data_IF_879066516231
#
_entry.id   IF_879066516231
#
_cell.length_a   1.000
_cell.length_b   1.000
_cell.length_c   1.000
_cell.angle_alpha   90.00
_cell.angle_beta   90.00
_cell.angle_gamma   90.00
#
_symmetry.space_group_name_H-M   'P 1'
#
loop_
_entity.id
_entity.type
_entity.pdbx_description
1 polymer ?
#
# COMPACT_ATOMS: atom_id res chain seq x y z
N UNK A 1 -60.68 -3.38 -36.07
CA UNK A 1 -58.96 -2.65 -36.28
C UNK A 1 -59.15 -1.51 -35.26
N UNK A 2 -58.30 -1.73 -33.66
CA UNK A 2 -58.51 -0.74 -32.70
C UNK A 2 -57.00 -0.42 -32.23
N UNK A 3 -56.57 0.60 -32.59
CA UNK A 3 -55.05 0.83 -32.04
C UNK A 3 -54.98 0.66 -30.36
N UNK A 4 -54.58 -0.23 -29.65
CA UNK A 4 -54.25 -0.06 -28.28
C UNK A 4 -52.44 0.91 -28.13
N UNK A 5 -52.78 2.08 -28.04
CA UNK A 5 -51.66 2.78 -27.68
C UNK A 5 -51.73 3.14 -25.71
N UNK A 6 -50.62 2.61 -25.38
CA UNK A 6 -50.16 2.33 -23.98
C UNK A 6 -48.99 2.78 -23.98
N UNK A 7 -48.63 3.94 -23.78
CA UNK A 7 -47.53 4.27 -23.24
C UNK A 7 -47.27 5.01 -21.97
N UNK A 8 -47.07 4.03 -20.93
CA UNK A 8 -47.12 4.57 -19.35
C UNK A 8 -45.61 4.09 -19.04
N UNK A 9 -45.16 5.69 -19.45
CA UNK A 9 -43.59 5.74 -18.86
C UNK A 9 -43.34 5.68 -17.32
N UNK A 10 -42.90 4.60 -16.87
CA UNK A 10 -42.51 4.83 -15.38
C UNK A 10 -41.34 5.68 -15.24
N UNK A 11 -41.13 6.67 -14.63
CA UNK A 11 -39.99 7.41 -14.35
C UNK A 11 -40.05 6.97 -12.96
N UNK A 12 -38.46 6.64 -12.64
CA UNK A 12 -38.28 6.30 -11.13
C UNK A 12 -38.05 7.67 -10.69
N UNK A 13 -38.61 7.86 -9.25
CA UNK A 13 -38.43 8.78 -8.34
C UNK A 13 -37.44 8.37 -7.51
N UNK A 14 -35.95 8.71 -7.51
CA UNK A 14 -34.92 8.28 -6.71
C UNK A 14 -35.22 9.41 -5.39
N UNK A 15 -35.49 8.62 -4.24
CA UNK A 15 -35.71 10.10 -3.03
C UNK A 15 -34.90 10.95 -3.37
N UNK A 16 -34.91 12.31 -2.94
CA UNK A 16 -33.63 12.92 -2.06
C UNK A 16 -32.53 12.45 -1.59
N UNK A 17 -31.24 12.84 -1.70
CA UNK A 17 -30.54 12.25 -0.80
C UNK A 17 -30.69 13.06 0.17
N UNK A 18 -30.35 12.31 1.70
CA UNK A 18 -31.08 13.18 2.94
C UNK A 18 -29.83 14.76 3.27
N UNK A 19 -30.66 15.52 2.85
CA UNK A 19 -29.28 17.34 2.88
C UNK A 19 -28.88 17.13 4.31
N UNK A 20 -28.70 16.22 5.22
CA UNK A 20 -28.15 16.89 6.59
C UNK A 20 -27.07 15.88 7.06
N UNK A 21 -26.18 16.95 8.01
CA UNK A 21 -24.58 15.96 8.45
C UNK A 21 -25.62 14.36 8.93
N UNK A 22 -24.46 13.33 8.56
CA UNK A 22 -25.20 12.10 8.69
C UNK A 22 -24.21 11.80 10.12
N UNK A 23 -25.23 11.98 11.27
CA UNK A 23 -24.56 11.84 12.55
C UNK A 23 -23.56 10.84 12.69
N UNK A 24 -22.14 11.25 12.79
CA UNK A 24 -20.83 10.87 13.22
C UNK A 24 -21.04 9.85 14.76
N UNK A 25 -21.65 8.62 14.92
CA UNK A 25 -21.24 8.29 15.70
C UNK A 25 -20.03 8.50 16.50
N UNK A 26 -20.30 8.51 18.01
CA UNK A 26 -19.06 9.23 18.36
C UNK A 26 -17.63 8.03 17.81
N UNK A 27 -16.61 8.80 16.99
CA UNK A 27 -16.00 8.47 16.40
C UNK A 27 -14.93 7.89 18.11
N UNK A 28 -15.28 6.65 18.44
CA UNK A 28 -13.99 6.00 19.20
C UNK A 28 -12.49 6.66 18.60
N UNK A 29 -11.65 6.96 19.62
CA UNK A 29 -9.72 7.67 19.15
C UNK A 29 -9.67 7.13 17.66
N UNK A 30 -9.32 7.55 16.81
CA UNK A 30 -9.02 6.99 15.42
C UNK A 30 -8.06 6.12 15.69
N UNK A 31 -7.64 5.23 15.39
CA UNK A 31 -6.74 3.85 15.59
C UNK A 31 -5.58 5.13 14.74
N UNK A 32 -4.34 4.81 15.23
CA UNK A 32 -3.27 5.11 14.34
C UNK A 32 -3.14 4.42 13.29
N UNK A 33 -2.59 4.81 12.13
CA UNK A 33 -2.28 4.46 10.49
C UNK A 33 -0.76 4.35 10.27
N UNK A 34 -0.07 3.32 9.61
CA UNK A 34 1.27 3.79 9.11
C UNK A 34 0.72 4.10 7.80
N UNK A 35 -0.31 4.64 7.37
CA UNK A 35 -0.49 6.06 6.63
C UNK A 35 -1.12 6.59 6.71
N UNK A 36 -1.52 7.07 8.11
CA UNK A 36 -2.04 8.26 8.64
C UNK A 36 -0.57 9.44 8.15
N UNK A 37 -1.18 10.44 7.45
CA UNK A 37 -0.72 11.76 7.17
C UNK A 37 -1.11 13.38 7.52
N UNK A 38 -0.25 14.14 7.63
CA UNK A 38 -0.87 15.35 7.61
C UNK A 38 -1.75 15.99 7.00
N UNK A 39 -2.41 16.62 6.66
CA UNK A 39 -3.32 17.24 5.68
C UNK A 39 -2.88 17.94 5.41
N UNK A 40 -3.17 18.23 3.86
CA UNK A 40 -2.33 19.07 3.31
C UNK A 40 -3.14 19.79 2.32
N UNK A 41 -3.42 21.32 2.19
CA UNK A 41 -4.43 21.56 1.52
C UNK A 41 -4.08 21.40 -0.17
N UNK A 42 -2.52 21.85 -0.72
CA UNK A 42 -2.32 21.82 -1.26
C UNK A 42 -2.64 20.24 -2.52
N UNK A 43 -3.08 19.23 -1.80
CA UNK A 43 -3.94 18.28 -2.74
C UNK A 43 -5.01 18.33 -2.96
N UNK A 44 -6.09 19.51 -2.76
CA UNK A 44 -6.96 19.97 -3.45
C UNK A 44 -6.78 20.94 -4.74
N UNK A 45 -5.78 21.20 -5.38
CA UNK A 45 -5.77 21.59 -6.59
C UNK A 45 -4.57 20.95 -7.29
N UNK A 46 -4.52 19.47 -6.76
CA UNK A 46 -3.15 18.29 -7.50
C UNK A 46 -3.83 18.17 -8.99
N UNK A 47 -3.34 17.75 -9.29
CA UNK A 47 -3.86 17.14 -11.07
C UNK A 47 -3.28 15.73 -11.06
N UNK A 48 -4.62 14.95 -11.73
CA UNK A 48 -3.83 13.48 -11.62
C UNK A 48 -3.36 13.03 -13.32
N UNK A 49 -2.36 12.43 -13.16
CA UNK A 49 -2.03 11.63 -14.55
C UNK A 49 -3.07 10.32 -14.93
N UNK A 50 -3.61 10.27 -15.99
CA UNK A 50 -4.13 9.18 -16.40
C UNK A 50 -4.13 9.03 -18.34
N UNK A 51 -3.55 8.48 -18.53
CA UNK A 51 -3.14 8.05 -20.25
C UNK A 51 -2.54 9.67 -20.67
N UNK A 52 -1.39 9.95 -20.34
CA UNK A 52 -0.85 10.95 -20.90
C UNK A 52 -1.39 12.32 -21.02
N UNK A 53 -2.64 12.47 -19.65
CA UNK A 53 -2.81 13.97 -19.72
C UNK A 53 -3.21 14.15 -18.57
N UNK A 54 -3.54 15.02 -17.86
CA UNK A 54 -3.81 15.50 -16.85
C UNK A 54 -5.19 16.16 -16.34
N UNK A 55 -5.73 15.80 -15.59
CA UNK A 55 -6.91 15.98 -14.78
C UNK A 55 -7.09 16.86 -13.48
N UNK A 56 -7.73 17.89 -13.06
CA UNK A 56 -8.61 18.02 -11.95
C UNK A 56 -8.42 17.08 -11.49
N UNK A 57 -8.65 17.04 -9.83
CA UNK A 57 -8.71 15.80 -8.78
C UNK A 57 -10.08 15.60 -8.56
N UNK A 58 -10.91 16.54 -8.69
CA UNK A 58 -12.55 16.44 -8.50
C UNK A 58 -13.00 15.85 -10.16
N UNK A 59 -12.29 15.68 -11.54
CA UNK A 59 -12.49 15.24 -12.54
C UNK A 59 -12.18 14.24 -12.95
N UNK A 60 -10.99 13.61 -12.46
CA UNK A 60 -10.43 12.79 -12.97
C UNK A 60 -11.12 11.43 -12.80
N UNK A 61 -11.33 10.59 -13.45
CA UNK A 61 -11.83 9.18 -13.71
C UNK A 61 -11.35 8.06 -14.44
N UNK A 62 -12.27 7.39 -14.06
CA UNK A 62 -11.50 6.39 -15.05
C UNK A 62 -12.98 5.44 -15.59
N UNK A 63 -12.70 4.66 -16.30
CA UNK A 63 -14.00 3.94 -17.47
C UNK A 63 -14.71 2.84 -16.00
N UNK A 64 -15.64 2.56 -15.96
CA UNK A 64 -16.64 1.73 -15.14
C UNK A 64 -16.30 0.29 -15.93
N UNK A 65 -15.52 0.02 -17.07
CA UNK A 65 -15.03 -0.90 -17.45
C UNK A 65 -13.96 -1.62 -17.61
N UNK A 66 -12.95 -0.27 -17.13
CA UNK A 66 -11.67 -0.86 -16.68
C UNK A 66 -11.60 -2.59 -15.66
N UNK A 67 -10.24 -2.95 -16.25
CA UNK A 67 -10.19 -4.22 -15.55
C UNK A 67 -9.80 -4.23 -14.29
N UNK A 68 -9.39 -3.43 -13.71
CA UNK A 68 -8.83 -3.12 -12.66
C UNK A 68 -9.71 -2.95 -11.83
N UNK A 69 -11.43 -2.56 -11.92
CA UNK A 69 -12.06 -1.83 -11.12
C UNK A 69 -13.09 -3.00 -11.40
N UNK A 70 -13.25 -3.78 -12.82
CA UNK A 70 -13.93 -4.81 -12.59
C UNK A 70 -13.57 -6.34 -11.94
N UNK A 71 -12.51 -6.39 -11.83
CA UNK A 71 -11.88 -7.87 -11.55
C UNK A 71 -10.50 -7.82 -10.86
N UNK A 72 -10.43 -6.56 -10.50
CA UNK A 72 -8.85 -6.25 -9.66
C UNK A 72 -7.94 -6.44 -10.68
N UNK A 73 -7.21 -6.67 -11.97
CA UNK A 73 -6.29 -7.17 -12.78
C UNK A 73 -5.72 -5.67 -13.31
N UNK A 74 -4.42 -5.63 -12.58
CA UNK A 74 -3.86 -4.89 -12.50
C UNK A 74 -2.66 -4.72 -11.35
N UNK A 75 -1.50 -3.89 -11.72
CA UNK A 75 -0.28 -4.00 -10.77
C UNK A 75 -0.58 -2.52 -10.40
N UNK A 76 0.40 -2.32 -9.21
CA UNK A 76 0.42 -0.95 -8.53
C UNK A 76 2.22 -0.50 -8.28
N UNK A 77 2.49 0.37 -7.85
CA UNK A 77 3.69 1.12 -7.30
C UNK A 77 3.04 2.26 -6.17
N UNK A 78 3.75 2.26 -4.68
CA UNK A 78 3.82 3.46 -4.10
C UNK A 78 5.28 4.29 -4.39
N UNK A 79 5.67 5.47 -4.36
CA UNK A 79 6.67 5.53 -4.28
C UNK A 79 7.38 7.11 -3.33
N UNK A 80 8.00 7.44 -2.97
CA UNK A 80 8.23 8.37 -2.11
C UNK A 80 9.08 9.05 -3.21
N UNK A 81 9.43 10.84 -3.25
CA UNK A 81 10.23 11.69 -4.09
C UNK A 81 10.95 12.80 -2.51
N UNK A 82 12.10 13.15 -2.47
CA UNK A 82 12.75 13.52 -1.83
C UNK A 82 13.80 14.26 -2.71
N UNK A 83 13.63 15.05 -2.09
CA UNK A 83 14.92 16.29 -3.48
C UNK A 83 14.56 16.05 -4.34
N UNK A 84 13.54 16.23 -4.97
CA UNK A 84 12.82 16.07 -6.58
C UNK A 84 13.47 14.90 -6.93
N UNK A 85 13.80 13.66 -6.39
CA UNK A 85 14.04 12.77 -7.00
C UNK A 85 13.41 10.96 -6.02
N UNK A 86 12.68 10.53 -6.92
CA UNK A 86 12.16 9.27 -6.24
C UNK A 86 13.11 8.36 -5.97
N UNK A 87 13.03 7.91 -4.19
CA UNK A 87 13.73 6.76 -3.41
C UNK A 87 13.87 5.54 -4.21
N UNK A 88 14.62 4.52 -4.47
CA UNK A 88 14.66 3.22 -4.83
C UNK A 88 14.01 3.26 -6.41
N UNK A 89 13.71 4.36 -7.20
CA UNK A 89 12.94 4.34 -8.20
C UNK A 89 13.42 3.04 -9.21
N UNK A 90 14.80 2.67 -9.19
CA UNK A 90 15.22 1.24 -10.23
C UNK A 90 13.99 0.43 -9.33
N UNK A 91 14.38 -0.09 -8.30
CA UNK A 91 13.82 -1.28 -7.26
C UNK A 91 12.45 -1.36 -7.09
N UNK A 92 11.09 -0.17 -7.33
CA UNK A 92 10.23 -0.75 -7.74
C UNK A 92 9.80 -0.32 -9.23
N UNK A 93 10.43 0.15 -10.06
CA UNK A 93 10.42 -0.01 -11.66
C UNK A 93 10.54 -1.56 -11.79
N UNK A 94 11.49 -2.69 -11.17
CA UNK A 94 12.11 -3.68 -11.64
C UNK A 94 10.74 -4.57 -10.69
N UNK A 95 10.50 -4.10 -9.56
CA UNK A 95 9.01 -4.97 -9.20
C UNK A 95 8.00 -4.91 -10.05
N UNK A 96 7.50 -3.99 -10.23
CA UNK A 96 6.24 -3.48 -11.52
C UNK A 96 6.40 -4.29 -12.92
N UNK A 97 7.29 -4.23 -13.23
CA UNK A 97 7.97 -4.86 -14.50
C UNK A 97 7.60 -6.52 -14.30
N UNK A 98 8.40 -6.75 -13.41
CA UNK A 98 8.58 -8.49 -13.13
C UNK A 98 6.68 -8.98 -12.19
N UNK A 99 6.30 -7.75 -11.92
CA UNK A 99 4.35 -8.10 -11.41
C UNK A 99 3.70 -8.37 -12.96
N UNK A 100 4.04 -7.43 -13.68
CA UNK A 100 3.08 -7.13 -15.14
C UNK A 100 3.59 -8.26 -15.41
N UNK A 101 5.05 -8.73 -16.18
CA UNK A 101 5.48 -9.98 -16.56
C UNK A 101 4.78 -11.67 -16.05
N UNK A 102 4.48 -11.58 -14.29
CA UNK A 102 3.80 -12.57 -13.82
C UNK A 102 2.06 -12.75 -13.96
N UNK A 103 1.33 -11.54 -14.43
CA UNK A 103 0.21 -11.49 -14.86
C UNK A 103 -0.48 -11.53 -16.77
N UNK A 104 1.30 -11.39 -16.91
CA UNK A 104 0.88 -11.58 -18.71
C UNK A 104 0.27 -10.15 -19.14
N UNK A 105 0.74 -9.38 -18.58
CA UNK A 105 0.11 -7.79 -18.62
C UNK A 105 1.28 -6.83 -19.59
N UNK A 106 0.86 -6.43 -20.88
CA UNK A 106 1.94 -5.44 -21.65
C UNK A 106 1.83 -4.05 -21.14
N UNK A 107 2.70 -3.54 -20.46
CA UNK A 107 2.67 -1.97 -19.84
C UNK A 107 2.55 -1.36 -21.50
N UNK A 108 2.56 -1.81 -22.38
CA UNK A 108 2.80 -0.23 -23.75
C UNK A 108 3.63 0.74 -23.49
N UNK A 109 4.63 0.41 -22.57
CA UNK A 109 5.60 1.75 -22.41
C UNK A 109 7.08 1.15 -21.47
N UNK A 110 8.36 1.64 -22.22
CA UNK A 110 9.75 1.41 -22.21
C UNK A 110 9.31 1.82 -20.31
N UNK A 111 10.67 1.00 -19.79
CA UNK A 111 10.85 1.42 -18.16
C UNK A 111 11.39 3.27 -18.07
N UNK A 112 11.82 3.74 -19.43
CA UNK A 112 12.07 5.11 -18.73
C UNK A 112 11.03 5.77 -19.40
N UNK A 113 10.04 5.64 -19.91
CA UNK A 113 8.84 6.27 -20.47
C UNK A 113 7.89 6.46 -19.21
N UNK A 114 8.14 5.39 -18.27
CA UNK A 114 7.53 5.17 -17.27
C UNK A 114 7.72 6.00 -16.03
N UNK A 115 9.12 5.99 -16.01
CA UNK A 115 9.76 7.26 -15.06
C UNK A 115 9.55 8.64 -15.35
N UNK A 116 9.57 8.82 -16.66
CA UNK A 116 9.26 9.80 -17.54
C UNK A 116 7.72 10.61 -17.60
N UNK A 117 6.91 9.71 -17.42
CA UNK A 117 5.58 9.66 -16.48
C UNK A 117 5.28 10.35 -15.27
N UNK A 118 6.46 9.47 -14.11
CA UNK A 118 6.26 9.76 -12.70
C UNK A 118 7.15 11.47 -12.37
N UNK A 119 7.94 11.73 -13.28
CA UNK A 119 8.65 12.74 -13.15
C UNK A 119 7.65 13.86 -13.59
N UNK A 120 7.59 13.29 -14.71
CA UNK A 120 6.28 14.76 -15.38
C UNK A 120 4.94 15.04 -14.08
N UNK A 121 4.40 14.30 -14.16
CA UNK A 121 3.32 13.92 -12.97
C UNK A 121 3.67 15.14 -11.84
N UNK A 122 4.67 15.01 -11.19
CA UNK A 122 4.92 15.49 -9.64
C UNK A 122 5.92 17.08 -10.48
N UNK A 123 6.52 17.24 -11.69
CA UNK A 123 6.73 18.40 -12.15
C UNK A 123 5.62 19.28 -12.42
N UNK A 124 4.38 18.39 -13.21
CA UNK A 124 3.22 19.10 -13.50
C UNK A 124 2.51 19.86 -12.29
N UNK A 125 2.71 19.37 -11.13
CA UNK A 125 2.11 19.72 -9.90
C UNK A 125 2.78 20.57 -9.02
N UNK A 126 4.07 20.71 -9.41
CA UNK A 126 5.79 21.93 -8.50
C UNK A 126 5.76 21.24 -7.16
N UNK A 127 5.74 19.80 -7.55
CA UNK A 127 6.09 18.69 -6.16
C UNK A 127 7.50 18.34 -6.31
N UNK A 128 8.41 18.83 -4.75
CA UNK A 128 10.09 18.62 -4.85
C UNK A 128 10.12 17.83 -3.70
N UNK A 129 9.39 17.69 -2.29
CA UNK A 129 9.42 16.71 -1.27
C UNK A 129 8.11 16.33 -0.49
N UNK A 130 8.75 15.66 0.49
CA UNK A 130 7.56 15.29 1.14
C UNK A 130 6.21 14.74 0.21
N UNK A 131 6.58 14.06 -1.01
CA UNK A 131 5.45 13.75 -1.99
C UNK A 131 5.51 11.96 -2.09
N UNK A 132 4.29 11.94 -2.07
CA UNK A 132 3.95 10.12 -2.33
C UNK A 132 3.13 9.65 -3.51
N UNK A 133 4.10 9.02 -4.97
CA UNK A 133 2.95 8.94 -5.38
C UNK A 133 2.74 6.95 -5.79
N UNK A 134 1.27 7.35 -5.83
CA UNK A 134 0.54 5.96 -6.57
C UNK A 134 0.39 5.62 -7.95
N UNK A 135 1.59 4.84 -8.35
CA UNK A 135 1.44 4.13 -10.12
C UNK A 135 0.75 2.91 -9.93
N UNK A 136 -0.37 3.26 -10.49
CA UNK A 136 -1.09 1.94 -11.20
C UNK A 136 -1.43 1.58 -12.47
N UNK A 137 -1.34 0.53 -13.03
CA UNK A 137 -1.38 0.04 -14.53
C UNK A 137 -2.66 -1.18 -14.44
N UNK A 138 -3.59 -0.98 -15.19
CA UNK A 138 -4.47 -1.96 -15.74
C UNK A 138 -4.20 -2.14 -16.96
N UNK A 139 -5.12 -3.40 -17.01
CA UNK A 139 -4.70 -4.03 -18.37
C UNK A 139 -5.52 -3.48 -19.41
N UNK A 140 -6.18 -2.00 -18.95
CA UNK A 140 -6.72 -1.74 -19.71
C UNK A 140 -8.86 -1.81 -19.74
N UNK A 141 -9.20 -0.99 -20.81
CA UNK A 141 -10.97 -1.29 -20.67
C UNK A 141 -11.75 -2.84 -21.25
N UNK A 142 -12.66 -3.25 -21.04
CA UNK A 142 -13.05 -4.12 -21.67
C UNK A 142 -14.81 -4.15 -22.38
N UNK A 143 -14.70 -4.86 -23.23
CA UNK A 143 -15.83 -4.70 -24.37
C UNK A 143 -17.25 -5.23 -23.57
N UNK A 144 -17.23 -6.09 -22.22
CA UNK A 144 -18.26 -6.12 -21.41
C UNK A 144 -17.81 -6.38 -20.25
N UNK A 145 -18.06 -6.53 -18.78
CA UNK A 145 -17.87 -7.12 -17.68
C UNK A 145 -17.30 -8.85 -17.68
N UNK A 146 -16.18 -9.16 -17.77
CA UNK A 146 -15.89 -10.23 -17.79
C UNK A 146 -14.15 -10.41 -17.25
N UNK A 147 -14.51 -11.73 -17.24
CA UNK A 147 -12.74 -12.14 -16.73
C UNK A 147 -11.65 -12.79 -18.18
N UNK A 148 -12.27 -12.53 -19.09
CA UNK A 148 -11.61 -13.02 -20.15
C UNK A 148 -10.65 -12.13 -20.65
N UNK A 149 -9.46 -12.28 -20.77
CA UNK A 149 -8.41 -11.24 -21.24
C UNK A 149 -8.69 -10.78 -22.17
N UNK A 150 -9.41 -11.71 -23.40
CA UNK A 150 -9.54 -11.35 -24.89
C UNK A 150 -10.25 -10.15 -24.86
N UNK A 151 -11.42 -9.96 -24.08
CA UNK A 151 -12.20 -8.71 -23.77
C UNK A 151 -11.83 -7.36 -23.60
N UNK A 152 -10.92 -7.40 -23.47
CA UNK A 152 -10.01 -6.11 -23.65
C UNK A 152 -9.49 -5.60 -24.70
N UNK A 153 -10.21 -4.14 -25.06
CA UNK A 153 -10.26 -3.18 -25.95
C UNK A 153 -9.19 -2.09 -25.85
N UNK A 154 -8.21 -1.45 -26.29
CA UNK A 154 -7.23 -0.47 -26.64
C UNK A 154 -5.95 -1.10 -26.14
N UNK A 155 -5.51 -0.14 -25.57
CA UNK A 155 -3.74 -0.84 -24.36
C UNK A 155 -4.32 -0.63 -22.86
N UNK A 156 -3.46 -0.93 -21.95
CA UNK A 156 -3.37 -0.39 -20.46
C UNK A 156 -3.86 0.80 -20.26
N UNK A 157 -4.73 0.95 -19.38
CA UNK A 157 -4.52 1.90 -18.33
C UNK A 157 -3.63 2.54 -17.41
N UNK A 158 -2.97 3.78 -17.16
CA UNK A 158 -1.70 4.29 -16.50
C UNK A 158 -2.52 4.96 -15.94
N UNK A 159 -2.55 5.51 -14.28
CA UNK A 159 -2.77 6.07 -13.40
C UNK A 159 -2.05 6.67 -12.58
N UNK A 160 -1.51 8.00 -12.45
CA UNK A 160 -0.72 8.34 -11.53
C UNK A 160 -0.80 9.36 -10.44
N UNK A 161 -1.11 9.14 -9.63
CA UNK A 161 -1.85 10.02 -8.03
C UNK A 161 -0.52 10.33 -7.71
N UNK A 162 -0.25 11.36 -7.27
CA UNK A 162 1.18 12.48 -6.59
C UNK A 162 0.03 12.95 -5.42
N UNK A 163 0.69 12.91 -4.27
CA UNK A 163 -0.06 13.88 -3.48
C UNK A 163 1.26 14.56 -2.13
N UNK A 164 1.04 15.50 -1.79
CA UNK A 164 1.54 16.09 -0.85
C UNK A 164 1.39 15.45 0.56
N UNK A 165 2.25 14.48 1.11
CA UNK A 165 1.64 13.45 2.39
C UNK A 165 3.20 12.99 3.15
N UNK A 166 3.29 14.34 4.03
CA UNK A 166 3.95 13.97 5.09
C UNK A 166 3.10 12.67 6.10
N UNK A 167 4.57 11.48 6.72
CA UNK A 167 3.95 10.87 7.81
C UNK A 167 3.94 11.80 8.96
N UNK A 168 2.71 11.30 10.33
CA UNK A 168 2.66 12.06 11.37
C UNK A 168 3.66 11.21 12.12
N UNK A 169 4.63 12.22 12.53
CA UNK A 169 5.71 11.77 13.56
C UNK A 169 5.39 11.34 14.65
N UNK A 170 3.76 11.86 15.28
CA UNK A 170 3.44 11.23 16.66
C UNK A 170 3.18 9.76 16.49
N UNK A 171 3.01 9.37 15.24
CA UNK A 171 2.92 7.36 15.05
C UNK A 171 4.35 7.17 15.55
N UNK A 172 5.19 7.14 14.83
CA UNK A 172 6.37 6.71 14.71
C UNK A 172 6.82 7.33 16.20
N UNK A 173 6.36 8.22 17.09
CA UNK A 173 7.16 8.43 18.52
C UNK A 173 6.08 7.29 19.37
N UNK A 174 4.82 7.72 19.26
CA UNK A 174 3.76 6.51 19.72
C UNK A 174 4.46 5.20 19.72
N UNK A 175 4.21 4.53 18.66
CA UNK A 175 4.39 3.42 18.22
C UNK A 175 2.42 2.63 17.71
N UNK A 176 2.52 1.84 17.11
CA UNK A 176 1.08 1.24 16.69
C UNK A 176 1.04 0.18 17.55
N UNK A 177 -0.23 -0.49 17.55
CA UNK A 177 -0.81 -1.49 18.18
C UNK A 177 -1.08 -2.54 16.49
N UNK A 178 -1.04 -4.10 16.94
CA UNK A 178 -1.47 -5.11 16.07
C UNK A 178 -2.49 -5.64 16.59
N UNK A 179 -3.32 -6.18 15.69
CA UNK A 179 -4.48 -7.16 16.28
C UNK A 179 -3.82 -8.70 14.71
N UNK A 180 -3.60 -10.28 16.11
CA UNK A 180 -3.73 -11.08 14.84
C UNK A 180 -4.91 -11.61 14.51
N UNK A 181 -5.26 -11.21 13.13
CA UNK A 181 -6.57 -11.94 12.29
C UNK A 181 -6.65 -13.01 11.79
N UNK A 182 -7.66 -13.57 11.58
CA UNK A 182 -8.22 -14.96 11.12
C UNK A 182 -7.94 -15.06 9.75
N UNK A 183 -7.64 -14.25 9.20
CA UNK A 183 -7.80 -14.24 7.80
C UNK A 183 -5.77 -14.10 7.34
N UNK A 184 -6.10 -15.50 6.68
CA UNK A 184 -4.66 -15.63 5.76
C UNK A 184 -3.91 -15.44 4.98
N UNK A 185 -2.70 -15.11 4.75
CA UNK A 185 -2.23 -14.59 3.89
C UNK A 185 -2.34 -15.82 2.83
N UNK A 186 -2.76 -15.84 1.56
CA UNK A 186 -3.04 -16.95 0.42
C UNK A 186 -1.58 -17.57 -0.13
N UNK A 187 -1.46 -18.31 -0.36
CA UNK A 187 -0.18 -19.39 -0.83
C UNK A 187 -0.19 -18.78 -2.39
N UNK A 188 1.07 -18.81 -2.73
CA UNK A 188 1.57 -18.86 -4.39
C UNK A 188 0.45 -19.58 -5.50
N UNK A 189 0.11 -20.18 -5.31
CA UNK A 189 -0.81 -21.14 -6.01
C UNK A 189 -2.51 -20.74 -6.24
N UNK A 190 -2.60 -19.96 -5.40
CA UNK A 190 -4.42 -19.18 -5.07
C UNK A 190 -3.93 -17.55 -5.50
N UNK A 191 -3.17 -16.73 -4.98
CA UNK A 191 -2.23 -15.68 -5.34
C UNK A 191 -1.19 -15.24 -4.85
N UNK A 192 -0.45 -15.33 -5.20
CA UNK A 192 1.83 -14.98 -5.31
C UNK A 192 1.36 -13.66 -4.72
N UNK A 193 1.68 -13.19 -3.40
CA UNK A 193 1.50 -12.24 -2.31
C UNK A 193 2.57 -11.45 -2.81
N UNK A 194 3.99 -11.88 -3.75
CA UNK A 194 5.07 -10.72 -4.09
C UNK A 194 4.37 -9.89 -5.54
N UNK A 195 2.90 -10.13 -5.69
CA UNK A 195 2.79 -9.52 -7.38
C UNK A 195 2.14 -8.35 -5.82
N UNK A 196 2.53 -7.03 -6.11
CA UNK A 196 2.03 -5.90 -5.64
C UNK A 196 0.41 -5.78 -6.99
N UNK A 197 -0.53 -6.72 -6.90
CA UNK A 197 -1.36 -6.19 -7.76
C UNK A 197 -2.92 -5.21 -6.93
N UNK A 198 -3.54 -4.92 -7.67
CA UNK A 198 -5.00 -4.21 -7.17
C UNK A 198 -5.86 -5.60 -6.48
N UNK A 199 -5.98 -6.66 -6.43
CA UNK A 199 -6.36 -7.58 -5.29
C UNK A 199 -6.44 -7.47 -4.06
N UNK A 200 -7.07 -6.67 -3.54
CA UNK A 200 -6.25 -6.41 -2.18
C UNK A 200 -7.23 -6.50 -1.20
N UNK A 201 -8.57 -7.35 -1.50
CA UNK A 201 -10.16 -7.39 -0.57
C UNK A 201 -9.81 -7.89 0.56
N UNK A 202 -9.09 -9.11 0.90
CA UNK A 202 -8.35 -9.83 2.15
C UNK A 202 -7.81 -9.11 2.77
N UNK A 203 -6.47 -8.30 2.73
CA UNK A 203 -6.09 -7.56 3.32
C UNK A 203 -6.86 -6.21 4.04
N UNK A 204 -7.80 -6.04 2.97
CA UNK A 204 -8.87 -5.25 3.72
C UNK A 204 -10.15 -6.20 4.49
N UNK A 205 -9.92 -6.97 4.51
CA UNK A 205 -10.87 -8.27 5.69
C UNK A 205 -10.28 -8.19 6.79
N UNK A 206 -8.92 -8.40 6.26
CA UNK A 206 -7.90 -8.44 8.02
C UNK A 206 -7.80 -7.06 8.38
N UNK A 207 -7.76 -5.48 7.90
CA UNK A 207 -7.60 -4.42 8.31
C UNK A 207 -9.06 -4.26 9.45
N UNK A 208 -10.34 -4.33 8.63
CA UNK A 208 -11.58 -4.84 9.47
C UNK A 208 -11.83 -4.94 10.65
N UNK A 209 -11.09 -6.41 10.30
CA UNK A 209 -11.17 -7.09 11.74
C UNK A 209 -9.70 -6.73 13.25
N UNK A 210 -9.31 -5.88 12.52
CA UNK A 210 -8.03 -5.34 13.63
C UNK A 210 -8.52 -3.67 14.10
N UNK A 211 -9.46 -3.30 13.40
CA UNK A 211 -10.51 -2.05 13.67
C UNK A 211 -11.25 -2.44 14.66
N UNK A 212 -11.91 -3.24 14.16
CA UNK A 212 -12.69 -3.55 15.11
C UNK A 212 -12.37 -4.37 16.51
N UNK A 213 -11.18 -4.93 16.27
CA UNK A 213 -10.80 -5.00 17.66
C UNK A 213 -10.45 -3.76 18.57
N UNK A 214 -9.91 -2.80 18.02
CA UNK A 214 -9.11 -1.53 18.27
C UNK A 214 -8.18 -1.86 18.27
N UNK A 215 -7.15 -2.26 17.10
CA UNK A 215 -5.91 -2.19 16.84
C UNK A 215 -5.97 -1.72 15.67
N UNK A 216 -4.65 -0.43 15.33
CA UNK A 216 -4.43 0.13 14.48
C UNK A 216 -4.32 -0.54 12.84
N UNK A 217 -3.35 -2.02 12.83
CA UNK A 217 -2.80 -2.64 11.79
C UNK A 217 -3.41 -3.94 11.93
N UNK A 218 -3.45 -4.93 10.87
CA UNK A 218 -3.51 -6.71 11.37
C UNK A 218 -2.93 -7.19 10.92
N UNK A 219 -2.01 -8.26 12.01
CA UNK A 219 -1.19 -9.12 11.83
C UNK A 219 -1.59 -10.42 11.18
N UNK A 220 -1.08 -10.78 9.80
CA UNK A 220 -1.89 -11.96 9.35
C UNK A 220 -0.68 -13.16 9.31
N UNK A 221 -1.10 -14.08 9.50
CA UNK A 221 -0.12 -15.59 9.59
C UNK A 221 -0.70 -16.21 8.11
N UNK A 222 1.02 -16.99 7.58
CA UNK A 222 0.44 -18.02 6.67
C UNK A 222 -0.68 -18.90 6.55
N UNK A 223 -0.54 -19.66 5.89
CA UNK A 223 -1.40 -20.98 5.70
C UNK A 223 -0.90 -22.36 6.87
N UNK A 224 0.13 -22.25 6.87
CA UNK A 224 0.81 -22.99 8.20
C UNK A 224 0.85 -22.40 9.33
N UNK A 225 0.27 -21.32 9.96
CA UNK A 225 0.21 -20.79 11.09
C UNK A 225 1.44 -19.74 11.22
N UNK A 226 2.76 -19.71 10.68
CA UNK A 226 3.56 -18.79 10.95
C UNK A 226 2.73 -17.29 10.65
N UNK A 227 3.69 -16.61 11.25
CA UNK A 227 3.57 -15.01 10.77
C UNK A 227 4.40 -15.09 9.78
N UNK A 228 3.45 -14.01 8.83
CA UNK A 228 3.86 -13.70 7.14
C UNK A 228 3.98 -12.00 6.82
N UNK A 229 3.08 -11.47 7.30
CA UNK A 229 3.23 -9.87 7.80
C UNK A 229 1.90 -8.87 7.83
N UNK A 230 2.17 -7.87 7.83
CA UNK A 230 0.58 -7.16 8.09
C UNK A 230 -0.14 -6.94 6.69
N UNK A 231 -1.41 -6.07 7.02
CA UNK A 231 -2.37 -5.75 6.31
C UNK A 231 -1.32 -5.30 4.74
N UNK A 232 -0.70 -4.12 5.20
CA UNK A 232 -0.43 -2.61 4.34
C UNK A 232 1.27 -2.30 4.36
N UNK A 233 1.85 -3.41 5.28
CA UNK A 233 3.81 -3.47 6.07
C UNK A 233 4.08 -4.45 6.05
N UNK A 234 5.41 -4.80 5.79
CA UNK A 234 5.99 -5.97 6.40
C UNK A 234 6.34 -6.06 7.72
N UNK A 235 6.04 -6.84 8.29
CA UNK A 235 6.55 -7.52 9.83
C UNK A 235 7.99 -7.87 10.34
N UNK A 236 8.77 -7.17 11.09
CA UNK A 236 9.76 -7.20 11.65
C UNK A 236 9.63 -7.81 13.38
N UNK A 237 10.54 -8.88 13.90
CA UNK A 237 10.81 -8.52 15.39
C UNK A 237 12.51 -8.17 15.58
N UNK A 238 12.65 -7.54 16.57
CA UNK A 238 14.07 -7.64 17.30
C UNK A 238 14.25 -8.86 18.61
N UNK A 239 14.79 -9.60 18.16
CA UNK A 239 14.99 -10.94 19.49
C UNK A 239 16.57 -11.67 18.97
N UNK A 240 17.27 -12.00 20.13
CA UNK A 240 18.07 -12.98 20.43
C UNK A 240 19.60 -12.25 19.49
N UNK A 241 19.76 -10.51 19.41
CA UNK A 241 20.85 -9.98 18.82
C UNK A 241 20.32 -10.11 17.11
N UNK A 242 19.27 -10.56 16.85
CA UNK A 242 19.41 -10.84 15.43
C UNK A 242 17.60 -9.83 14.84
N UNK A 243 17.79 -9.28 13.80
CA UNK A 243 16.13 -8.78 13.06
C UNK A 243 15.47 -9.77 12.54
N UNK A 244 14.08 -10.73 12.99
CA UNK A 244 13.73 -11.26 12.14
C UNK A 244 12.02 -11.09 11.48
N UNK A 245 12.18 -11.38 9.88
CA UNK A 245 11.30 -11.19 9.36
C UNK A 245 11.03 -12.57 8.33
N UNK A 246 9.56 -12.41 7.86
CA UNK A 246 9.32 -13.91 7.54
C UNK A 246 9.79 -13.87 6.35
N UNK A 247 10.09 -15.33 5.15
CA UNK A 247 11.04 -16.19 4.31
C UNK A 247 10.46 -14.84 3.09
N UNK A 248 9.16 -14.52 2.89
CA UNK A 248 8.49 -13.63 1.71
C UNK A 248 8.38 -14.32 0.75
N UNK A 249 7.33 -15.32 1.51
CA UNK A 249 6.76 -16.59 0.52
C UNK A 249 5.26 -15.97 0.21
N UNK A 250 5.11 -15.51 1.52
CA UNK A 250 3.58 -15.51 1.60
C UNK A 250 3.21 -13.74 1.61
N UNK A 251 4.07 -12.66 1.54
CA UNK A 251 4.25 -11.51 1.42
C UNK A 251 4.84 -10.96 0.45
N UNK A 252 4.69 -9.26 0.17
CA UNK A 252 5.08 -8.47 -0.95
C UNK A 252 6.76 -8.55 -0.23
N UNK A 253 7.01 -8.30 -0.65
CA UNK A 253 9.03 -8.18 -1.24
C UNK A 253 9.04 -6.92 -1.22
N UNK A 254 8.82 -6.07 0.40
CA UNK A 254 8.79 -4.71 -0.27
C UNK A 254 9.86 -3.59 0.00
N UNK A 255 10.66 -3.13 -0.41
CA UNK A 255 11.76 -2.20 -0.46
C UNK A 255 12.20 -1.54 0.38
N UNK A 256 11.37 -1.32 1.33
CA UNK A 256 11.72 -0.78 2.92
C UNK A 256 12.21 -2.10 3.49
N UNK A 257 11.69 -3.06 3.39
CA UNK A 257 11.97 -4.77 3.64
C UNK A 257 13.04 -5.17 3.29
N UNK A 258 13.64 -5.22 2.41
CA UNK A 258 14.87 -5.13 1.60
C UNK A 258 16.09 -4.31 2.51
N UNK A 259 15.93 -3.12 2.41
CA UNK A 259 16.93 -2.38 2.71
C UNK A 259 16.99 -2.64 4.62
N UNK A 260 15.68 -2.81 4.96
CA UNK A 260 16.34 -3.11 6.54
C UNK A 260 16.98 -4.32 6.59
N UNK A 261 17.07 -5.32 5.93
CA UNK A 261 17.64 -6.70 5.79
C UNK A 261 19.43 -6.04 5.22
N UNK A 262 18.97 -5.11 4.32
CA UNK A 262 20.79 -4.50 3.86
C UNK A 262 21.29 -4.25 5.43
N UNK A 263 20.93 -3.29 5.72
CA UNK A 263 21.12 -2.03 6.95
C UNK A 263 21.48 -2.70 8.03
N UNK A 264 20.64 -4.38 8.58
CA UNK A 264 20.63 -4.48 9.68
C UNK A 264 22.20 -4.70 10.37
N UNK A 265 23.30 -5.58 9.20
CA UNK A 265 24.72 -5.83 10.11
C UNK A 265 25.30 -4.39 10.55
N UNK A 266 25.14 -3.38 9.91
CA UNK A 266 25.53 -2.31 10.23
C UNK A 266 24.82 -1.65 12.02
N UNK A 267 23.66 -1.88 12.54
CA UNK A 267 23.33 -1.85 13.87
C UNK A 267 24.03 -2.95 14.36
N UNK A 268 24.62 -4.03 14.14
CA UNK A 268 25.01 -5.24 14.87
C UNK A 268 24.27 -6.23 14.95
N UNK A 269 22.99 -6.45 14.22
CA UNK A 269 22.22 -7.38 13.94
C UNK A 269 21.96 -8.33 12.99
N UNK A 270 21.67 -9.57 13.12
CA UNK A 270 21.74 -10.05 12.34
C UNK A 270 20.52 -10.37 11.52
N UNK A 271 20.57 -10.28 10.72
CA UNK A 271 19.43 -10.45 9.35
C UNK A 271 18.85 -11.73 9.06
N UNK A 272 17.40 -12.16 9.83
CA UNK A 272 16.66 -13.49 9.34
C UNK A 272 15.63 -13.44 8.88
N UNK A 273 15.75 -13.83 7.67
CA UNK A 273 14.32 -14.42 6.39
C UNK A 273 13.83 -15.86 7.20
N UNK A 274 12.87 -16.32 7.96
CA UNK A 274 12.87 -17.48 8.43
C UNK A 274 11.29 -17.48 9.23
N UNK A 275 10.79 -18.86 9.09
CA UNK A 275 9.41 -19.03 9.60
C UNK A 275 9.61 -18.82 11.48
N UNK A 276 8.43 -18.09 11.90
CA UNK A 276 8.60 -18.01 13.30
C UNK A 276 6.69 -17.55 13.76
N UNK A 277 6.90 -18.03 15.06
CA UNK A 277 5.25 -18.22 15.59
C UNK A 277 4.90 -16.66 16.43
N UNK A 278 3.73 -16.91 16.65
CA UNK A 278 3.30 -15.83 17.95
C UNK A 278 4.16 -15.90 18.73
N UNK A 279 4.20 -17.05 19.54
CA UNK A 279 5.13 -17.32 20.64
C UNK A 279 6.50 -16.78 20.60
N UNK A 280 7.27 -16.79 19.57
CA UNK A 280 8.56 -15.69 19.29
C UNK A 280 7.91 -14.31 19.43
N UNK A 281 6.72 -13.43 18.65
CA UNK A 281 6.66 -12.16 18.72
C UNK A 281 6.11 -12.16 20.02
N UNK A 282 5.25 -12.75 21.05
CA UNK A 282 4.95 -11.96 21.94
C UNK A 282 6.16 -11.97 23.28
N UNK A 283 7.47 -12.66 22.77
CA UNK A 283 8.81 -12.65 23.55
C UNK A 283 9.65 -11.69 23.22
N UNK A 284 9.47 -11.07 22.00
CA UNK A 284 10.44 -10.09 21.20
C UNK A 284 10.94 -9.03 22.25
N UNK A 285 11.90 -8.81 22.16
CA UNK A 285 12.34 -7.27 22.54
C UNK A 285 12.06 -6.03 21.99
N UNK A 286 11.80 -5.92 20.80
CA UNK A 286 10.90 -4.96 19.85
C UNK A 286 10.31 -5.67 18.44
N UNK A 287 9.57 -4.46 18.53
CA UNK A 287 8.68 -5.18 16.86
C UNK A 287 8.58 -3.95 16.19
N UNK A 288 8.67 -3.63 14.83
CA UNK A 288 7.97 -2.91 14.24
C UNK A 288 7.66 -3.08 12.20
N UNK A 289 7.13 -2.47 11.40
CA UNK A 289 6.44 -2.55 10.78
C UNK A 289 7.29 -1.88 9.92
N UNK A 290 7.25 -1.99 8.20
CA UNK A 290 8.06 -0.98 7.14
C UNK A 290 7.17 -1.13 5.97
N UNK A 291 7.28 0.07 5.63
CA UNK A 291 6.34 0.49 4.16
C UNK A 291 7.04 1.89 3.82
N UNK A 292 6.93 2.19 2.07
CA UNK A 292 7.22 2.76 1.32
C UNK A 292 7.00 4.54 2.15
N UNK A 293 5.97 4.84 2.80
CA UNK A 293 5.56 5.93 2.96
C UNK A 293 5.83 6.07 4.11
N UNK A 294 5.73 5.32 5.36
CA UNK A 294 5.99 5.51 6.50
C UNK A 294 7.17 5.16 6.95
N UNK A 295 8.15 4.13 6.51
CA UNK A 295 9.64 3.89 6.93
C UNK A 295 9.47 2.48 7.93
N UNK A 296 10.08 2.66 8.42
CA UNK A 296 9.59 2.26 9.88
C UNK A 296 8.69 2.20 11.04
N UNK A 297 7.86 1.69 11.73
CA UNK A 297 7.26 2.47 12.32
C UNK A 297 7.13 1.32 13.73
N UNK A 298 7.42 1.44 14.70
CA UNK A 298 7.41 0.72 15.88
C UNK A 298 6.00 0.41 16.41
N UNK A 299 6.24 -1.28 16.72
CA UNK A 299 5.10 -2.00 17.22
C UNK A 299 4.98 -1.82 18.85
N UNK A 300 4.10 -1.48 19.37
CA UNK A 300 4.11 -1.61 21.20
C UNK A 300 3.44 -1.97 21.44
N UNK A 301 1.90 -3.20 21.22
CA UNK A 301 1.36 -3.88 21.39
C UNK A 301 0.75 -4.46 20.68
N UNK A 302 0.78 -6.46 20.75
CA UNK A 302 0.33 -7.40 19.99
C UNK A 302 -0.70 -7.90 20.76
N UNK A 303 -2.53 -7.93 19.88
CA UNK A 303 -3.29 -8.81 20.47
C UNK A 303 -3.34 -8.67 21.57
N UNK A 304 -3.35 -7.75 22.53
CA UNK A 304 -3.38 -6.61 24.19
C UNK A 304 -2.16 -7.24 24.80
N UNK A 305 -1.23 -7.85 24.08
CA UNK A 305 0.07 -8.13 24.78
C UNK A 305 1.10 -7.05 24.61
N UNK A 306 1.90 -6.35 25.51
CA UNK A 306 2.77 -5.47 25.28
C UNK A 306 4.06 -5.98 24.84
N UNK A 307 4.76 -5.50 23.82
CA UNK A 307 6.23 -6.06 23.56
C UNK A 307 7.20 -5.28 23.74
N UNK A 308 8.22 -5.82 24.41
CA UNK A 308 9.38 -5.06 25.11
C UNK A 308 8.42 -4.57 26.36
N UNK A 309 8.86 -3.19 26.20
CA UNK A 309 8.55 -2.44 27.72
C UNK A 309 7.43 -1.41 27.42
N UNK A 310 6.56 -2.02 26.06
CA UNK A 310 5.62 -0.78 25.32
C UNK A 310 6.14 0.35 24.90
N UNK A 311 7.23 0.73 24.53
CA UNK A 311 7.79 1.81 23.88
C UNK A 311 8.82 1.31 22.48
N UNK A 312 8.59 2.15 21.93
CA UNK A 312 9.86 2.28 20.66
C UNK A 312 11.05 2.06 21.10
N UNK A 313 11.65 0.97 20.61
CA UNK A 313 13.16 0.69 21.27
C UNK A 313 14.39 0.99 20.54
N UNK A 314 15.75 0.60 20.96
CA UNK A 314 16.54 1.48 20.50
C UNK A 314 17.33 0.65 19.19
N UNK A 315 16.73 -0.29 19.02
CA UNK A 315 17.48 -1.43 17.75
C UNK A 315 16.32 -0.74 16.65
N UNK A 316 15.15 -0.42 16.80
CA UNK A 316 13.87 0.23 15.60
C UNK A 316 14.46 1.59 15.71
N UNK A 317 14.58 2.33 16.47
CA UNK A 317 15.31 3.66 16.26
C UNK A 317 16.67 3.56 15.15
N UNK A 318 17.21 2.96 15.88
CA UNK A 318 18.77 3.01 15.42
C UNK A 318 18.86 2.28 13.41
N UNK A 319 18.08 1.25 13.56
CA UNK A 319 17.33 0.65 12.02
C UNK A 319 16.95 1.86 11.05
N UNK A 320 16.23 2.86 12.06
CA UNK A 320 15.12 4.09 11.06
C UNK A 320 16.65 5.05 10.72
N UNK A 321 17.39 5.64 11.76
CA UNK A 321 18.86 6.19 11.28
C UNK A 321 19.30 5.88 9.89
N UNK A 322 19.59 4.37 10.15
CA UNK A 322 20.27 3.51 9.10
C UNK A 322 19.22 3.75 7.78
N UNK A 323 18.52 3.86 7.94
CA UNK A 323 17.05 3.33 6.64
C UNK A 323 17.29 5.03 6.08
N UNK A 324 16.98 6.04 6.80
CA UNK A 324 17.09 7.39 6.41
C UNK A 324 18.25 7.75 5.61
N UNK A 325 19.62 7.37 6.39
CA UNK A 325 20.83 7.54 5.68
C UNK A 325 20.73 6.70 4.46
N UNK A 326 20.43 5.52 3.79
CA UNK A 326 20.21 5.30 2.54
C UNK A 326 19.42 5.36 1.67
N UNK A 327 18.42 6.37 2.19
CA UNK A 327 17.21 6.83 1.37
C UNK A 327 18.11 8.50 0.90
N UNK A 328 18.60 9.14 1.99
CA UNK A 328 19.24 10.37 1.67
C UNK A 328 20.84 9.77 0.14
N UNK A 329 21.43 8.84 1.03
CA UNK A 329 22.25 8.48 -0.29
C UNK A 329 22.23 7.84 -1.67
N UNK A 330 20.79 7.09 -1.49
CA UNK A 330 20.02 7.04 -3.33
C UNK A 330 19.65 7.89 -3.56
N UNK A 331 19.06 9.01 -2.92
CA UNK A 331 18.43 10.50 -3.64
C UNK A 331 19.51 11.68 -3.84
N UNK A 332 20.86 11.07 -3.24
CA UNK A 332 21.61 12.65 -3.63
C UNK A 332 22.96 11.65 -4.91
N UNK A 333 22.57 10.17 -4.61
CA UNK A 333 23.48 10.15 -6.31
C UNK A 333 24.57 9.76 -5.89
N UNK A 334 25.30 9.90 -4.68
CA UNK A 334 26.63 8.97 -4.20
C UNK A 334 26.56 7.90 -4.06
#
# INVERSE_FOLDING_TARGET
>A
MTKVTNTALFSPSFPEAPTGPVPVGTLAVMPHSTHQALADERNESVEIFINDEFFPRHEARISVFDSGFLVGDGIWEGLRLHHGRFAFLDRHLDRLFAGAAAIDLDIGMTRDEVAGALYSTVRHNDMHDDVHARLMITRGDKKTPSQHPSNVVGGPNMVIIAEHKAADPAVAAAGITLFTTTVRRPAPDTLDQRLNCHSKLHEVIALIQAVKAGADEALMLDPTGAVATCNATNFFVVREGGVWTSTGQYNLNGITRQLVLEVAPLAGLTAHQKPFSLTDVYSAEEAFVTGTFGGLTPVVEIDGRTIGDGRPGPMTARLQELYRAAVEADVSGD
#
